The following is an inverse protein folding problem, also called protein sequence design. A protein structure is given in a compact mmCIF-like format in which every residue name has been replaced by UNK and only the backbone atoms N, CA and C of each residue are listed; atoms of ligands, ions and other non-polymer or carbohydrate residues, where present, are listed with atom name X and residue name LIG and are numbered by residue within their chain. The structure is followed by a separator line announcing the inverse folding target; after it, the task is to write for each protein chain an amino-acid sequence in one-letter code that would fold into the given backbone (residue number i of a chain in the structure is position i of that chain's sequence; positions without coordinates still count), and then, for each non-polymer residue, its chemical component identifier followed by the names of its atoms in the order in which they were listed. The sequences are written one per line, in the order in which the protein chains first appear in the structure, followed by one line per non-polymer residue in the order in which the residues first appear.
data_IF_596156404380
#
_entry.id   IF_596156404380
#
_cell.length_a   1.000
_cell.length_b   1.000
_cell.length_c   1.000
_cell.angle_alpha   90.00
_cell.angle_beta   90.00
_cell.angle_gamma   90.00
#
_symmetry.space_group_name_H-M   'P 1'
#
loop_
_entity.id
_entity.type
_entity.pdbx_description
1 polymer ?
#
# COMPACT_ATOMS: atom_id res chain seq x y z
N UNK A 1 37.71 11.90 1.27
CA UNK A 1 36.79 12.07 1.25
C UNK A 1 36.00 10.86 -0.05
N UNK A 2 35.46 9.98 0.44
CA UNK A 2 34.97 8.80 -0.80
C UNK A 2 33.81 9.25 -1.37
N UNK A 3 33.84 9.45 -2.70
CA UNK A 3 32.45 9.06 -3.62
C UNK A 3 31.32 8.46 -3.10
N UNK A 4 30.16 8.81 -2.52
CA UNK A 4 28.95 8.02 -3.24
C UNK A 4 28.74 6.94 -4.11
N UNK A 5 28.60 6.14 -4.15
CA UNK A 5 28.66 4.87 -5.74
C UNK A 5 27.04 5.32 -5.95
N UNK A 6 26.58 5.67 -7.44
CA UNK A 6 25.29 5.99 -7.78
C UNK A 6 24.66 4.80 -7.57
N UNK A 7 23.60 4.56 -7.05
CA UNK A 7 22.31 3.30 -6.76
C UNK A 7 21.64 3.49 -8.26
N UNK A 8 22.47 3.58 -9.98
CA UNK A 8 21.53 3.24 -10.71
C UNK A 8 21.07 2.37 -11.35
N UNK A 9 19.76 2.48 -11.42
CA UNK A 9 19.30 1.36 -12.53
C UNK A 9 18.87 -0.20 -11.41
N UNK A 10 17.61 -0.05 -11.72
CA UNK A 10 17.25 -1.58 -11.03
C UNK A 10 16.57 -2.07 -12.49
N UNK A 11 18.04 -2.90 -12.99
CA UNK A 11 17.81 -4.18 -13.86
C UNK A 11 16.77 -4.50 -13.93
N UNK A 12 15.64 -5.06 -14.52
CA UNK A 12 14.19 -5.27 -14.54
C UNK A 12 14.77 -6.42 -15.58
N UNK A 13 15.42 -7.70 -14.62
CA UNK A 13 15.49 -8.92 -15.94
C UNK A 13 14.42 -9.12 -16.08
N UNK A 14 14.47 -9.88 -17.83
CA UNK A 14 13.57 -10.56 -18.11
C UNK A 14 13.47 -11.69 -18.01
N UNK A 15 12.26 -11.94 -17.27
CA UNK A 15 11.49 -13.67 -17.56
C UNK A 15 12.47 -14.44 -16.13
N UNK A 16 11.88 -14.50 -15.04
CA UNK A 16 11.37 -15.43 -14.31
C UNK A 16 10.01 -15.98 -14.58
N UNK A 17 9.70 -16.38 -15.36
CA UNK A 17 8.85 -17.54 -15.51
C UNK A 17 7.45 -17.17 -14.96
N UNK A 18 6.92 -15.74 -14.24
CA UNK A 18 5.90 -15.97 -13.68
C UNK A 18 5.14 -14.59 -14.23
N UNK A 19 4.60 -14.04 -15.14
CA UNK A 19 3.76 -13.20 -15.27
C UNK A 19 2.62 -13.14 -14.42
N UNK A 20 2.99 -12.28 -12.76
CA UNK A 20 1.58 -12.78 -11.87
C UNK A 20 0.78 -11.46 -11.78
N UNK A 21 0.92 -10.88 -13.26
CA UNK A 21 -0.36 -10.11 -13.87
C UNK A 21 0.20 -8.80 -13.33
N UNK A 22 0.57 -8.10 -13.17
CA UNK A 22 1.11 -6.75 -13.07
C UNK A 22 0.60 -5.53 -14.48
N UNK A 23 -1.16 -5.91 -14.42
CA UNK A 23 -1.47 -5.29 -15.47
C UNK A 23 -1.26 -3.68 -15.86
N UNK A 24 -0.66 -3.08 -14.66
CA UNK A 24 -0.64 -1.99 -14.56
C UNK A 24 0.19 -1.52 -13.21
N UNK A 25 1.55 -0.54 -13.52
CA UNK A 25 2.62 0.04 -12.43
C UNK A 25 1.86 1.71 -12.24
N UNK A 26 1.35 1.60 -10.97
CA UNK A 26 0.96 3.04 -10.88
C UNK A 26 1.93 4.02 -10.69
N UNK A 27 3.15 3.65 -9.88
CA UNK A 27 4.29 4.02 -9.49
C UNK A 27 5.27 3.66 -10.26
N UNK A 28 6.26 4.34 -10.92
CA UNK A 28 7.44 3.87 -11.63
C UNK A 28 8.32 3.28 -10.80
N UNK A 29 8.88 2.01 -10.96
CA UNK A 29 10.30 1.68 -9.89
C UNK A 29 9.96 1.57 -8.77
N UNK A 30 8.91 0.42 -8.22
CA UNK A 30 8.13 0.48 -6.72
C UNK A 30 8.95 -0.22 -6.06
N UNK A 31 10.73 -0.28 -6.21
CA UNK A 31 11.19 -0.98 -4.98
C UNK A 31 12.23 0.16 -4.96
N UNK A 32 11.90 1.13 -4.37
CA UNK A 32 12.86 2.01 -4.18
C UNK A 32 11.99 3.73 -5.02
N UNK A 33 11.01 3.43 -5.26
CA UNK A 33 10.11 4.88 -6.05
C UNK A 33 10.13 5.39 -4.91
N UNK A 34 10.03 7.20 -6.20
CA UNK A 34 9.11 8.17 -5.39
C UNK A 34 7.97 8.38 -5.84
N UNK A 35 7.24 8.60 -4.48
CA UNK A 35 5.85 8.54 -4.96
C UNK A 35 5.70 10.53 -4.91
N UNK A 36 4.05 10.79 -5.04
CA UNK A 36 3.61 12.26 -4.74
C UNK A 36 4.36 12.71 -3.53
N UNK A 37 4.43 13.79 -3.23
CA UNK A 37 5.20 14.34 -1.89
C UNK A 37 6.24 13.66 -1.47
N UNK A 38 7.16 13.48 -2.39
CA UNK A 38 8.44 13.00 -1.81
C UNK A 38 8.70 11.51 -1.02
N UNK A 39 7.09 10.78 -0.93
CA UNK A 39 7.26 9.78 -0.13
C UNK A 39 8.14 8.40 -1.06
N UNK A 40 9.06 7.72 -0.10
CA UNK A 40 9.46 6.86 -0.85
C UNK A 40 8.93 5.64 -0.28
N UNK A 41 8.49 4.72 -1.61
CA UNK A 41 7.94 3.46 -1.98
C UNK A 41 8.11 2.18 -2.34
N UNK A 42 8.38 1.02 -1.15
CA UNK A 42 8.59 -0.07 -1.02
C UNK A 42 7.77 -1.25 -1.21
N UNK A 43 7.87 -1.85 -2.79
CA UNK A 43 6.71 -3.38 -2.97
C UNK A 43 7.49 -4.33 -2.86
N UNK A 44 7.35 -5.12 -2.10
CA UNK A 44 7.81 -6.59 -1.56
C UNK A 44 7.12 -7.82 -2.28
N UNK A 45 7.18 -8.43 -3.09
CA UNK A 45 7.04 -9.45 -3.86
C UNK A 45 7.19 -10.64 -3.12
N UNK A 46 6.68 -11.48 -2.28
CA UNK A 46 7.31 -12.48 -1.44
C UNK A 46 5.96 -13.63 -1.13
N UNK A 47 6.44 -15.12 -1.93
CA UNK A 47 5.04 -15.83 -1.66
C UNK A 47 4.61 -16.15 -0.39
N UNK A 48 3.15 -16.64 -0.20
CA UNK A 48 2.44 -17.09 0.94
C UNK A 48 2.03 -15.76 1.93
N UNK A 49 2.28 -14.39 1.20
CA UNK A 49 2.01 -13.24 2.32
C UNK A 49 0.82 -12.51 1.21
N UNK A 50 -0.28 -12.31 1.92
CA UNK A 50 -1.33 -11.84 1.07
C UNK A 50 -1.40 -10.15 1.26
N UNK A 51 -1.79 -9.56 2.08
CA UNK A 51 -1.53 -8.06 2.21
C UNK A 51 -1.09 -7.29 3.46
N UNK A 52 0.21 -6.91 3.13
CA UNK A 52 1.23 -6.15 4.12
C UNK A 52 1.55 -4.72 4.08
N UNK A 53 1.40 -3.59 4.79
CA UNK A 53 1.41 -2.72 4.66
C UNK A 53 2.19 -2.06 5.52
N UNK A 54 3.32 -1.03 5.84
CA UNK A 54 3.15 -0.38 7.01
C UNK A 54 3.82 1.24 6.46
N UNK A 55 4.04 1.81 7.03
CA UNK A 55 4.18 3.14 7.33
C UNK A 55 4.93 3.71 8.05
N UNK A 56 6.61 4.44 7.93
CA UNK A 56 7.22 4.31 9.12
C UNK A 56 7.78 6.11 9.00
N UNK A 57 7.30 6.48 9.80
CA UNK A 57 7.76 7.80 10.03
C UNK A 57 8.22 8.36 11.07
N UNK A 58 9.96 8.71 10.91
CA UNK A 58 10.72 8.58 11.50
C UNK A 58 11.42 10.60 11.87
N UNK A 59 11.63 10.82 13.04
CA UNK A 59 11.86 12.17 13.65
C UNK A 59 13.26 11.87 14.27
N UNK A 60 13.83 13.07 15.07
CA UNK A 60 15.04 12.87 15.68
C UNK A 60 14.89 12.22 17.05
N UNK A 61 15.18 11.19 17.19
CA UNK A 61 15.27 10.13 18.55
C UNK A 61 13.66 9.26 18.44
N UNK A 62 13.25 9.73 17.15
CA UNK A 62 11.89 8.33 17.36
C UNK A 62 11.22 8.26 16.08
N UNK A 63 10.25 6.80 15.88
CA UNK A 63 9.81 6.68 15.27
C UNK A 63 9.11 6.34 15.52
N UNK A 64 7.20 6.29 14.60
CA UNK A 64 5.99 5.88 14.57
C UNK A 64 5.88 5.02 13.48
N UNK A 65 5.38 3.95 13.83
CA UNK A 65 4.97 2.68 12.66
C UNK A 65 3.39 2.75 12.98
N UNK A 66 3.08 2.73 11.45
CA UNK A 66 1.66 2.10 11.88
C UNK A 66 1.23 0.94 9.96
N UNK A 67 0.99 0.35 10.89
CA UNK A 67 1.13 -1.81 10.26
C UNK A 67 -0.36 -2.03 10.31
N UNK A 68 -0.30 -2.18 9.24
CA UNK A 68 -1.76 -2.97 8.69
C UNK A 68 -1.61 -4.31 7.85
N UNK A 69 -1.48 -5.82 8.51
CA UNK A 69 -1.17 -7.48 8.43
C UNK A 69 -2.69 -7.61 7.79
N UNK A 70 -3.17 -8.23 6.74
CA UNK A 70 -4.27 -9.36 6.31
C UNK A 70 -3.35 -10.51 6.04
N UNK A 71 -3.93 -11.17 6.91
CA UNK A 71 -3.76 -12.81 6.87
C UNK A 71 -4.77 -13.45 5.81
N UNK A 72 -5.94 -13.17 5.83
CA UNK A 72 -6.77 -13.99 4.96
C UNK A 72 -7.44 -12.51 3.97
N UNK A 73 -8.86 -13.05 3.33
CA UNK A 73 -10.00 -12.68 3.05
C UNK A 73 -11.00 -11.92 4.09
N UNK A 74 -10.87 -12.63 5.29
CA UNK A 74 -11.78 -12.49 6.29
C UNK A 74 -12.03 -11.16 7.19
N UNK A 75 -10.38 -10.45 6.75
CA UNK A 75 -9.96 -8.92 7.23
C UNK A 75 -10.95 -8.27 6.50
N UNK A 76 -11.55 -8.27 5.60
CA UNK A 76 -12.06 -7.59 4.99
C UNK A 76 -13.84 -7.14 5.58
N UNK A 77 -13.98 -8.57 5.71
CA UNK A 77 -15.63 -8.70 5.90
C UNK A 77 -16.01 -7.81 7.14
N UNK A 78 -15.76 -7.39 7.75
CA UNK A 78 -16.63 -6.18 8.71
C UNK A 78 -16.52 -5.00 8.06
N UNK A 79 -15.62 -4.26 7.01
CA UNK A 79 -16.29 -3.57 6.32
C UNK A 79 -17.47 -3.52 5.64
N UNK A 80 -17.54 -4.47 4.32
CA UNK A 80 -18.19 -5.25 3.92
C UNK A 80 -19.86 -5.27 4.49
N UNK A 81 -19.67 -5.99 5.74
CA UNK A 81 -21.02 -5.81 6.76
C UNK A 81 -20.95 -4.33 6.96
N UNK A 82 -20.55 -3.77 7.17
CA UNK A 82 -20.63 -2.26 7.91
C UNK A 82 -21.26 -1.07 6.70
N UNK A 83 -20.94 -1.45 5.24
CA UNK A 83 -21.18 -0.80 4.45
C UNK A 83 -22.92 -1.32 3.80
N UNK A 84 -23.19 -2.55 4.16
CA UNK A 84 -24.24 -3.04 3.78
C UNK A 84 -25.19 -2.92 4.83
N UNK A 85 -25.25 -2.64 5.71
CA UNK A 85 -25.85 -2.07 7.00
C UNK A 85 -26.38 -0.88 6.82
N UNK A 86 -25.79 -0.04 6.76
CA UNK A 86 -25.56 1.50 6.74
C UNK A 86 -26.20 2.25 5.22
N UNK A 87 -26.24 1.74 3.95
CA UNK A 87 -26.32 1.64 2.71
C UNK A 87 -27.76 2.38 2.28
N UNK A 88 -28.86 1.52 3.17
CA UNK A 88 -30.03 1.70 3.24
C UNK A 88 -30.50 3.13 4.06
N UNK A 89 -29.52 4.18 4.63
CA UNK A 89 -29.53 5.40 4.94
C UNK A 89 -28.70 6.48 4.65
N UNK A 90 -28.12 5.86 3.47
CA UNK A 90 -27.14 6.75 2.77
C UNK A 90 -27.77 6.72 1.33
N UNK A 91 -28.07 8.04 1.15
CA UNK A 91 -29.17 8.02 -0.34
C UNK A 91 -27.94 8.91 -1.27
N UNK A 92 -27.88 8.77 -2.22
CA UNK A 92 -26.98 8.70 -3.16
C UNK A 92 -25.41 7.86 -3.33
N UNK A 93 -24.57 8.51 -4.07
CA UNK A 93 -22.99 7.56 -3.55
C UNK A 93 -22.50 8.40 -2.81
N UNK A 94 -22.19 7.10 -2.01
CA UNK A 94 -20.80 7.10 -0.86
C UNK A 94 -19.74 6.56 -1.61
N UNK A 95 -18.60 7.41 -1.17
CA UNK A 95 -17.29 6.96 -1.73
C UNK A 95 -16.45 6.35 -0.08
N UNK A 96 -16.23 5.81 -0.24
CA UNK A 96 -14.69 5.27 1.07
C UNK A 96 -15.61 4.96 2.05
N UNK A 97 -14.93 3.95 2.75
CA UNK A 97 -15.33 3.31 4.20
C UNK A 97 -15.14 4.54 5.30
N UNK A 98 -14.09 5.54 4.81
CA UNK A 98 -13.92 6.45 6.03
C UNK A 98 -15.06 7.14 6.72
N UNK A 99 -16.22 7.95 6.01
CA UNK A 99 -17.06 8.13 6.06
C UNK A 99 -18.51 7.19 7.32
N UNK A 100 -18.35 5.75 6.79
CA UNK A 100 -18.80 4.97 7.58
C UNK A 100 -18.04 4.60 9.16
N UNK A 101 -16.81 4.88 9.13
CA UNK A 101 -15.97 4.59 10.48
C UNK A 101 -15.85 6.31 11.18
N UNK A 102 -16.40 7.52 11.12
CA UNK A 102 -16.26 8.52 11.63
C UNK A 102 -15.21 9.11 11.69
N UNK A 103 -14.08 8.74 10.08
CA UNK A 103 -13.12 9.35 9.83
C UNK A 103 -13.29 10.68 9.01
N UNK A 104 -14.44 10.57 7.62
CA UNK A 104 -15.08 11.22 6.74
C UNK A 104 -15.24 12.66 7.27
N UNK A 105 -14.97 13.37 6.71
CA UNK A 105 -15.13 15.24 6.58
C UNK A 105 -16.27 15.14 5.68
#
# INVERSE_FOLDING_TARGET
MSAAHPVGGADVRPDDGADLGVLTEVVKGSRGATGPGGIHMHAVRLRGLVAHHEVILGAAGQTLTIRHDSYDRTSFMPGVLLAVREVANRPGLTVGLDTLLGFGS
#
